data_IF_115316758695
#
_entry.id   IF_115316758695
#
_cell.length_a   1.000
_cell.length_b   1.000
_cell.length_c   1.000
_cell.angle_alpha   90.00
_cell.angle_beta   90.00
_cell.angle_gamma   90.00
#
_symmetry.space_group_name_H-M   'P 1'
#
loop_
_entity.id
_entity.type
_entity.pdbx_description
1 polymer ?
#
# COMPACT_ATOMS: atom_id res chain seq x y z
N UNK A 1 9.90 -9.91 15.88
CA UNK A 1 9.58 -9.37 14.00
C UNK A 1 9.11 -8.41 14.01
N UNK A 2 9.51 -7.51 13.42
CA UNK A 2 8.65 -6.61 12.99
C UNK A 2 7.36 -6.87 12.69
N UNK A 3 6.46 -6.29 13.12
CA UNK A 3 4.80 -5.77 13.07
C UNK A 3 4.61 -5.55 11.88
N UNK A 4 5.33 -4.29 11.32
CA UNK A 4 4.76 -3.17 10.58
C UNK A 4 4.82 -3.92 9.14
N UNK A 5 4.77 -3.60 7.78
CA UNK A 5 4.62 -3.54 6.86
C UNK A 5 6.09 -3.34 6.19
N UNK A 6 6.45 -1.73 6.15
CA UNK A 6 8.14 -1.03 6.28
C UNK A 6 8.77 -1.76 6.35
N UNK A 7 8.69 -2.42 8.02
CA UNK A 7 10.03 -3.47 8.20
C UNK A 7 9.98 -4.61 7.65
N UNK A 8 8.78 -5.35 7.31
CA UNK A 8 8.93 -6.61 6.25
C UNK A 8 9.43 -6.46 4.98
N UNK A 9 9.01 -5.27 4.26
CA UNK A 9 9.60 -4.94 3.02
C UNK A 9 11.05 -4.21 2.97
N UNK A 10 12.19 -4.87 3.09
CA UNK A 10 13.33 -3.75 3.09
C UNK A 10 13.41 -2.90 1.55
N UNK A 11 12.56 -3.16 0.85
CA UNK A 11 12.66 -1.86 -0.16
C UNK A 11 11.28 -1.14 -0.29
N UNK A 12 10.50 -1.23 0.79
CA UNK A 12 9.58 -0.16 0.72
C UNK A 12 9.70 1.37 0.48
N UNK A 13 9.23 2.08 -0.13
CA UNK A 13 9.35 3.34 -0.91
C UNK A 13 9.23 4.27 -0.21
N UNK A 14 8.90 4.30 1.31
CA UNK A 14 8.61 4.92 2.73
C UNK A 14 9.13 4.79 3.84
N UNK A 15 10.26 3.93 3.25
CA UNK A 15 11.26 3.10 4.54
C UNK A 15 12.43 4.81 4.92
N UNK A 16 12.56 5.18 6.08
CA UNK A 16 13.32 6.24 6.04
C UNK A 16 12.37 7.54 6.28
N UNK A 17 11.30 7.89 5.84
CA UNK A 17 10.78 8.69 5.84
C UNK A 17 10.24 9.38 7.27
N UNK A 18 9.46 10.33 7.60
CA UNK A 18 8.99 10.74 8.71
C UNK A 18 7.10 10.44 9.03
N UNK A 19 6.99 9.36 9.80
CA UNK A 19 5.26 8.89 9.95
C UNK A 19 4.70 10.56 9.54
N UNK A 20 3.47 10.63 8.91
CA UNK A 20 2.13 11.84 8.72
C UNK A 20 3.32 12.58 7.33
N UNK A 21 4.39 12.16 6.46
CA UNK A 21 4.58 13.00 5.60
C UNK A 21 5.23 11.88 4.39
N UNK A 22 4.72 10.82 4.43
CA UNK A 22 4.62 9.69 3.17
C UNK A 22 3.32 9.97 2.45
N UNK A 23 3.82 9.47 1.22
CA UNK A 23 2.49 9.23 0.30
C UNK A 23 1.68 7.94 0.98
N UNK A 24 2.22 7.43 1.78
CA UNK A 24 1.16 5.49 1.78
C UNK A 24 0.63 5.82 3.49
N UNK A 25 -0.35 5.42 3.87
CA UNK A 25 -1.73 6.11 4.18
C UNK A 25 -1.28 4.98 5.28
N UNK A 26 -0.89 3.63 5.27
CA UNK A 26 -0.34 2.30 5.89
C UNK A 26 0.77 2.86 6.97
N UNK A 27 1.88 3.53 6.46
CA UNK A 27 2.35 4.20 7.43
C UNK A 27 2.17 5.09 7.84
N UNK A 28 1.60 6.34 7.44
CA UNK A 28 1.60 7.17 7.97
C UNK A 28 0.64 6.87 9.41
N UNK A 29 -0.42 6.05 9.05
CA UNK A 29 -1.24 5.32 10.49
C UNK A 29 -1.12 4.36 11.33
N UNK A 30 0.45 4.20 10.66
CA UNK A 30 1.09 2.83 11.70
C UNK A 30 0.26 1.61 11.66
N UNK A 31 0.26 0.81 10.36
CA UNK A 31 -0.95 -0.16 10.25
C UNK A 31 -0.21 -1.10 9.29
N UNK A 32 -0.51 -1.75 9.39
CA UNK A 32 -0.32 -2.71 7.36
C UNK A 32 -0.99 -2.12 6.52
N UNK A 33 -0.39 -2.61 5.37
CA UNK A 33 -1.35 -2.19 4.53
C UNK A 33 -2.76 -3.15 3.82
N UNK A 34 -2.77 -3.89 4.33
CA UNK A 34 -3.84 -5.16 4.53
C UNK A 34 -4.76 -4.88 5.60
N UNK A 35 -4.60 -3.72 6.35
CA UNK A 35 -5.33 -3.18 7.40
C UNK A 35 -6.67 -2.11 6.95
N UNK A 36 -5.94 -1.54 5.50
CA UNK A 36 -6.53 -0.49 4.99
C UNK A 36 -7.45 -0.54 3.78
N UNK A 37 -8.69 -0.11 4.33
CA UNK A 37 -9.43 -0.14 3.05
C UNK A 37 -9.37 1.17 1.60
N UNK A 38 -8.20 0.29 1.10
CA UNK A 38 -7.55 0.96 -0.35
C UNK A 38 -8.76 1.22 -1.16
N UNK A 39 -9.67 0.75 -1.20
CA UNK A 39 -10.75 1.05 -2.44
C UNK A 39 -11.49 2.28 -1.85
N UNK A 40 -11.95 2.83 -0.49
CA UNK A 40 -12.44 3.87 -0.19
C UNK A 40 -10.96 5.31 -0.05
N UNK A 41 -9.81 4.95 -0.13
CA UNK A 41 -8.64 5.38 0.53
C UNK A 41 -8.71 6.15 -1.69
N UNK A 42 -8.16 5.24 -2.13
CA UNK A 42 -7.97 5.22 -3.61
C UNK A 42 -9.41 5.99 -4.70
N UNK A 43 -10.75 5.93 -4.37
CA UNK A 43 -11.62 6.81 -4.74
C UNK A 43 -12.01 8.37 -3.80
N UNK A 44 -11.18 8.26 -3.26
CA UNK A 44 -11.10 9.71 -2.22
C UNK A 44 -10.14 10.82 -2.87
N UNK A 45 -9.01 9.76 -3.39
CA UNK A 45 -7.90 11.08 -4.25
C UNK A 45 -8.30 11.72 -5.32
N UNK A 46 -7.70 12.55 -6.15
CA UNK A 46 -7.33 13.49 -7.25
C UNK A 46 -6.70 12.17 -7.75
N UNK A 47 -7.10 12.63 -9.03
CA UNK A 47 -6.64 11.66 -10.22
C UNK A 47 -5.15 11.17 -10.70
N UNK A 48 -4.07 12.39 -10.10
CA UNK A 48 -2.21 12.36 -10.26
C UNK A 48 -2.09 11.57 -9.61
N UNK A 49 -2.67 11.35 -7.75
CA UNK A 49 -2.22 10.77 -6.87
C UNK A 49 -3.05 9.10 -6.89
N UNK A 50 -4.15 9.39 -7.27
CA UNK A 50 -5.02 8.01 -7.95
C UNK A 50 -3.74 7.19 -8.63
N UNK A 51 -3.57 7.68 -10.29
CA UNK A 51 -2.64 6.90 -11.17
C UNK A 51 -1.71 6.61 -10.46
N UNK A 52 -0.69 7.42 -9.79
CA UNK A 52 0.20 6.97 -8.87
C UNK A 52 0.24 5.45 -8.20
N UNK A 53 -0.91 5.49 -7.20
CA UNK A 53 -0.98 4.30 -6.29
C UNK A 53 -1.29 3.38 -7.23
N UNK A 54 -2.38 3.37 -7.98
CA UNK A 54 -2.22 2.46 -9.43
C UNK A 54 -1.01 1.71 -9.43
N UNK A 55 -0.44 2.71 -10.01
CA UNK A 55 0.94 1.97 -10.40
C UNK A 55 1.87 1.43 -9.41
N UNK A 56 1.82 1.57 -8.47
CA UNK A 56 2.47 1.43 -7.14
C UNK A 56 1.80 -0.34 -7.04
N UNK A 57 0.56 -0.09 -6.91
CA UNK A 57 -0.10 -1.56 -6.55
C UNK A 57 0.09 -2.41 -7.85
N UNK A 58 0.41 -2.17 -8.78
CA UNK A 58 0.57 -2.95 -10.43
C UNK A 58 1.99 -3.27 -10.10
N UNK A 59 2.91 -2.29 -9.86
CA UNK A 59 4.29 -2.49 -10.06
C UNK A 59 5.14 -3.61 -9.06
N UNK A 60 4.68 -3.12 -7.79
CA UNK A 60 5.55 -3.19 -6.52
C UNK A 60 4.90 -4.12 -5.83
N UNK A 61 3.77 -3.92 -5.66
CA UNK A 61 2.52 -4.98 -4.28
C UNK A 61 2.85 -6.29 -4.87
N UNK A 62 3.27 -6.93 -6.13
CA UNK A 62 3.61 -8.22 -6.50
C UNK A 62 4.89 -8.95 -5.97
N UNK A 63 6.23 -7.88 -5.97
CA UNK A 63 7.22 -8.27 -5.47
C UNK A 63 7.56 -8.08 -4.07
N UNK A 64 6.25 -7.52 -3.14
CA UNK A 64 6.53 -7.25 -1.99
C UNK A 64 6.49 -8.54 -0.52
N UNK A 65 7.21 -8.64 -0.02
CA UNK A 65 7.00 -9.81 0.58
C UNK A 65 5.71 -9.72 1.69
N UNK A 66 5.66 -8.61 2.11
CA UNK A 66 4.07 -8.33 2.97
C UNK A 66 2.65 -8.66 1.97
N UNK A 67 2.73 -8.87 0.95
CA UNK A 67 1.85 -8.53 -0.09
C UNK A 67 1.48 -10.56 -0.05
N UNK A 68 2.61 -11.10 -0.77
CA UNK A 68 2.74 -12.08 -0.02
C UNK A 68 2.27 -12.80 0.83
N UNK A 69 2.57 -12.25 2.00
CA UNK A 69 1.84 -12.95 3.02
C UNK A 69 0.29 -12.72 3.54
N UNK A 70 -0.27 -11.49 3.12
CA UNK A 70 -1.28 -11.05 2.87
C UNK A 70 -2.26 -11.34 1.93
N UNK A 71 -1.41 -11.87 0.86
CA UNK A 71 -2.28 -12.29 -0.48
C UNK A 71 -3.73 -11.93 -0.66
N UNK A 72 -4.27 -13.16 0.04
CA UNK A 72 -5.68 -13.73 0.07
C UNK A 72 -6.85 -11.77 0.67
N UNK A 73 -6.34 -10.85 1.67
CA UNK A 73 -6.86 -9.90 1.80
C UNK A 73 -6.43 -8.79 1.05
N UNK A 74 -5.45 -9.10 0.07
CA UNK A 74 -5.30 -7.84 -0.59
C UNK A 74 -5.44 -7.85 -2.33
N UNK A 75 -5.45 -9.44 -2.66
CA UNK A 75 -5.64 -9.69 -3.75
C UNK A 75 -6.59 -9.28 -4.63
N UNK A 76 -7.94 -9.24 -4.16
CA UNK A 76 -8.66 -8.85 -4.41
C UNK A 76 -9.25 -7.33 -4.43
N UNK A 77 -8.60 -6.92 -3.72
CA UNK A 77 -9.05 -4.96 -3.84
C UNK A 77 -7.92 -4.41 -4.43
N UNK A 78 -6.55 -5.27 -4.69
CA UNK A 78 -5.71 -4.70 -5.75
C UNK A 78 -6.27 -4.65 -7.25
N UNK A 79 -7.34 -5.39 -7.48
CA UNK A 79 -7.80 -5.87 -8.60
C UNK A 79 -9.22 -5.48 -9.03
N UNK A 80 -9.71 -4.58 -7.78
CA UNK A 80 -11.14 -3.37 -7.87
C UNK A 80 -10.13 -2.50 -8.59
N UNK A 81 -9.13 -2.07 -7.53
CA UNK A 81 -8.87 -0.62 -7.78
C UNK A 81 -7.79 -0.60 -9.27
N UNK A 82 -7.61 -1.67 -9.62
CA UNK A 82 -6.91 -1.44 -11.18
C UNK A 82 -7.65 -1.37 -12.25
N UNK A 83 -9.10 -1.86 -11.93
CA UNK A 83 -10.30 -1.64 -12.83
C UNK A 83 -11.01 -0.32 -12.79
N UNK A 84 -10.71 0.20 -11.71
CA UNK A 84 -11.34 1.72 -11.58
C UNK A 84 -10.37 2.44 -12.65
#
# INVERSE_FOLDING_TARGET
>A
MGSMCWEQNPKCFVKGRQHGESACPAYNEKKGCWQLDWSFIITSLPDEEKARWKKIMKEECPTCPVFAAHKDDLAMMIQIILAM
#
